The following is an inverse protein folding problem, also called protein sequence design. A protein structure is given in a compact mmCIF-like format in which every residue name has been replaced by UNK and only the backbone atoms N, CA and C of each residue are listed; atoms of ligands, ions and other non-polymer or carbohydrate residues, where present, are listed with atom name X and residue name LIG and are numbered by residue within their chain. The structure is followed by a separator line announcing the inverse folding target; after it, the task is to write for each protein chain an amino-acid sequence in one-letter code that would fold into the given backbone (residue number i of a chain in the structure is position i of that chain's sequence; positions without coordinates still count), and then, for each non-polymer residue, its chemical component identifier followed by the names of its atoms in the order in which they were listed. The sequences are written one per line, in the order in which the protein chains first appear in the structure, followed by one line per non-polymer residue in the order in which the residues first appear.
data_IF_002802525692
#
_entry.id   IF_002802525692
#
_cell.length_a   1.000
_cell.length_b   1.000
_cell.length_c   1.000
_cell.angle_alpha   90.00
_cell.angle_beta   90.00
_cell.angle_gamma   90.00
#
_symmetry.space_group_name_H-M   'P 1'
#
loop_
_entity.id
_entity.type
_entity.pdbx_description
1 polymer ?
#
# COMPACT_ATOMS: atom_id res chain seq x y z
N UNK A 1 -6.26 -18.00 -2.97
CA UNK A 1 -8.02 -17.58 -3.69
C UNK A 1 -8.58 -18.20 -2.70
N UNK A 2 -8.80 -19.40 -2.46
CA UNK A 2 -9.68 -20.19 -2.06
C UNK A 2 -10.23 -19.79 -0.35
N UNK A 3 -9.03 -19.46 0.35
CA UNK A 3 -8.90 -18.98 1.45
C UNK A 3 -9.45 -17.84 1.79
N UNK A 4 -9.27 -17.09 0.88
CA UNK A 4 -10.30 -15.71 0.70
C UNK A 4 -11.76 -15.40 0.24
N UNK A 5 -11.82 -16.47 -0.65
CA UNK A 5 -13.22 -16.94 -0.85
C UNK A 5 -13.61 -17.26 0.31
N UNK A 6 -13.55 -17.99 1.00
CA UNK A 6 -14.40 -18.77 2.11
C UNK A 6 -14.10 -18.13 3.34
N UNK A 7 -13.25 -16.85 3.56
CA UNK A 7 -13.12 -15.81 4.60
C UNK A 7 -14.52 -14.75 3.82
N UNK A 8 -14.33 -14.44 3.41
CA UNK A 8 -15.33 -13.78 2.21
C UNK A 8 -16.73 -13.84 2.58
N UNK A 9 -17.31 -15.28 2.47
CA UNK A 9 -18.59 -16.02 2.61
C UNK A 9 -18.63 -16.13 4.34
N UNK A 10 -17.93 -16.06 5.09
CA UNK A 10 -17.43 -16.54 6.51
C UNK A 10 -17.67 -15.13 7.33
N UNK A 11 -17.07 -13.86 6.74
CA UNK A 11 -17.59 -12.45 6.80
C UNK A 11 -18.14 -11.67 5.93
N UNK A 12 -19.11 -11.94 5.58
CA UNK A 12 -20.54 -11.67 4.67
C UNK A 12 -20.88 -10.45 4.84
N UNK A 13 -21.81 -10.59 6.79
CA UNK A 13 -22.35 -9.97 6.99
C UNK A 13 -21.62 -8.57 7.44
N UNK A 14 -20.63 -8.63 8.07
CA UNK A 14 -19.76 -7.66 8.43
C UNK A 14 -19.62 -7.06 7.03
N UNK A 15 -19.02 -7.55 5.72
CA UNK A 15 -18.42 -6.56 4.86
C UNK A 15 -19.76 -6.08 4.18
N UNK A 16 -21.17 -6.35 3.98
CA UNK A 16 -22.38 -5.86 3.38
C UNK A 16 -22.84 -5.10 4.45
N UNK A 17 -22.66 -4.99 6.35
CA UNK A 17 -23.18 -4.02 6.78
C UNK A 17 -22.14 -2.85 6.32
N UNK A 18 -20.74 -3.23 6.10
CA UNK A 18 -20.27 -2.34 6.22
C UNK A 18 -19.86 -0.84 4.80
N UNK A 19 -20.61 -1.84 3.58
CA UNK A 19 -20.79 -1.28 2.00
C UNK A 19 -22.15 -0.89 1.99
N UNK A 20 -23.25 -1.59 2.53
CA UNK A 20 -24.36 -1.71 1.64
C UNK A 20 -25.19 -0.17 2.39
N UNK A 21 -24.97 -0.06 3.60
CA UNK A 21 -25.21 1.76 3.86
C UNK A 21 -24.80 3.17 2.96
N UNK A 22 -23.82 3.04 2.90
CA UNK A 22 -22.77 3.89 2.66
C UNK A 22 -21.48 3.63 1.50
N UNK A 23 -21.66 2.58 0.74
CA UNK A 23 -21.12 2.15 -0.65
C UNK A 23 -19.66 2.06 -0.72
N UNK A 24 -19.37 0.82 -1.27
CA UNK A 24 -17.42 0.88 -1.41
C UNK A 24 -16.67 2.03 -1.24
N UNK A 25 -17.07 3.03 -2.14
CA UNK A 25 -16.34 4.26 -2.06
C UNK A 25 -16.25 4.93 -0.60
N UNK A 26 -17.32 5.08 -0.06
CA UNK A 26 -17.29 5.23 1.85
C UNK A 26 -16.50 4.45 2.40
N UNK A 27 -16.49 3.45 2.20
CA UNK A 27 -15.52 2.19 3.12
C UNK A 27 -14.16 2.59 2.66
N UNK A 28 -13.54 2.75 1.33
CA UNK A 28 -12.26 3.06 1.17
C UNK A 28 -11.72 4.61 1.16
N UNK A 29 -12.54 5.52 1.65
CA UNK A 29 -12.49 7.15 2.50
C UNK A 29 -12.23 6.85 3.81
N UNK A 30 -12.77 5.38 4.42
CA UNK A 30 -12.58 5.51 5.69
C UNK A 30 -11.18 4.67 6.00
N UNK A 31 -10.62 3.90 4.57
CA UNK A 31 -9.54 2.76 5.23
C UNK A 31 -8.56 4.35 4.62
N UNK A 32 -8.99 5.09 3.47
CA UNK A 32 -8.05 5.64 3.57
C UNK A 32 -7.47 7.08 4.94
N UNK A 33 -8.17 7.23 5.54
CA UNK A 33 -8.13 8.06 6.31
C UNK A 33 -7.21 7.45 7.77
N UNK A 34 -7.56 6.43 7.71
CA UNK A 34 -7.40 5.36 8.37
C UNK A 34 -5.56 5.02 8.04
N UNK A 35 -5.61 5.11 7.13
CA UNK A 35 -4.18 4.99 6.72
C UNK A 35 -3.45 6.31 6.37
N UNK A 36 -3.80 7.54 6.39
CA UNK A 36 -3.29 8.91 6.48
C UNK A 36 -3.01 9.22 5.07
N UNK A 37 -3.88 8.54 3.91
CA UNK A 37 -3.41 9.18 2.99
C UNK A 37 -5.06 9.39 2.27
N UNK A 38 -4.51 10.61 0.86
CA UNK A 38 -5.45 11.28 0.43
C UNK A 38 -6.30 9.79 -0.47
N UNK A 39 -7.55 9.94 -0.44
CA UNK A 39 -8.39 8.70 -1.20
C UNK A 39 -8.23 8.68 -2.57
N UNK A 40 -8.17 9.65 -3.37
CA UNK A 40 -7.80 10.09 -4.15
C UNK A 40 -6.30 9.80 -4.88
N UNK A 41 -5.67 9.74 -4.29
CA UNK A 41 -3.92 9.76 -4.26
C UNK A 41 -3.35 8.26 -5.11
N UNK A 42 -2.67 8.63 -5.76
CA UNK A 42 -2.39 7.38 -6.73
C UNK A 42 -0.95 6.55 -6.13
N UNK A 43 -0.39 5.33 -6.62
CA UNK A 43 1.17 4.90 -6.23
C UNK A 43 2.34 6.03 -7.15
N UNK A 44 1.03 5.65 -8.26
CA UNK A 44 2.36 6.13 -9.47
C UNK A 44 2.83 7.40 -9.34
N UNK A 45 2.16 8.44 -8.46
CA UNK A 45 2.44 9.66 -8.26
C UNK A 45 3.56 9.99 -7.12
N UNK A 46 3.18 8.90 -6.19
CA UNK A 46 4.75 8.95 -5.10
C UNK A 46 5.40 8.00 -5.75
N UNK A 47 5.45 7.60 -6.52
CA UNK A 47 6.93 6.65 -7.28
C UNK A 47 7.57 7.91 -8.42
N UNK A 48 6.76 8.45 -9.06
CA UNK A 48 7.41 9.83 -9.77
C UNK A 48 8.01 10.61 -8.29
N UNK A 49 7.30 11.40 -7.06
CA UNK A 49 7.76 12.07 -6.53
C UNK A 49 8.95 11.73 -5.57
N UNK A 50 9.10 9.87 -5.33
CA UNK A 50 10.60 9.33 -5.36
C UNK A 50 11.87 9.15 -5.96
N UNK A 51 11.91 9.45 -7.91
CA UNK A 51 12.32 9.26 -8.32
C UNK A 51 12.99 10.54 -8.89
N UNK A 52 11.90 11.69 -9.25
CA UNK A 52 12.42 13.07 -8.86
C UNK A 52 12.21 14.32 -8.11
N UNK A 53 13.35 13.47 -6.91
CA UNK A 53 13.00 14.38 -5.54
C UNK A 53 13.78 15.77 -5.88
N UNK A 54 13.45 16.88 -4.93
CA UNK A 54 14.42 18.09 -4.83
C UNK A 54 15.79 17.80 -4.58
N UNK A 55 16.27 16.99 -3.79
CA UNK A 55 17.63 16.79 -3.35
C UNK A 55 18.32 15.74 -4.20
N UNK A 56 18.11 15.03 -4.81
CA UNK A 56 18.61 14.20 -5.75
C UNK A 56 17.97 13.96 -7.06
N UNK A 57 17.83 14.70 -7.75
CA UNK A 57 16.67 14.38 -9.32
C UNK A 57 17.15 13.36 -9.85
N UNK A 58 16.71 12.91 -10.63
CA UNK A 58 17.06 12.00 -11.68
C UNK A 58 18.19 12.09 -12.83
N UNK A 59 18.58 13.09 -13.04
CA UNK A 59 19.32 13.57 -14.45
C UNK A 59 20.72 13.90 -13.27
N UNK A 60 20.61 14.14 -11.93
CA UNK A 60 21.96 14.17 -10.89
C UNK A 60 22.55 12.55 -10.89
N UNK A 61 21.72 11.91 -11.09
CA UNK A 61 22.19 10.42 -10.74
C UNK A 61 23.54 9.59 -10.93
N UNK A 62 24.04 10.04 -12.40
CA UNK A 62 24.96 10.10 -13.00
C UNK A 62 25.95 10.59 -12.59
N UNK A 63 26.17 11.99 -12.56
CA UNK A 63 27.13 12.61 -11.62
C UNK A 63 27.42 12.19 -10.53
N UNK A 64 26.10 12.05 -9.54
CA UNK A 64 26.67 11.63 -7.97
C UNK A 64 27.82 10.07 -8.12
N UNK A 65 27.12 9.20 -9.20
CA UNK A 65 27.74 8.16 -9.48
C UNK A 65 29.33 7.93 -9.92
N UNK A 66 29.59 8.99 -10.61
CA UNK A 66 31.11 9.61 -10.97
C UNK A 66 31.75 10.13 -9.82
N UNK A 67 30.97 10.58 -8.66
CA UNK A 67 32.15 11.03 -7.67
C UNK A 67 32.11 10.13 -6.87
N UNK A 68 31.20 9.06 -6.56
CA UNK A 68 31.11 8.29 -5.66
C UNK A 68 32.25 7.02 -6.28
N UNK A 69 32.77 6.94 -7.56
CA UNK A 69 33.34 6.04 -8.07
C UNK A 69 34.81 6.39 -7.93
N UNK A 70 35.28 7.63 -7.04
CA UNK A 70 36.61 7.57 -6.56
C UNK A 70 37.07 7.06 -5.12
N UNK A 71 35.81 6.69 -4.26
CA UNK A 71 35.66 6.26 -3.14
C UNK A 71 36.18 4.65 -2.96
N UNK A 72 35.96 4.32 -1.68
CA UNK A 72 36.16 3.03 -1.71
C UNK A 72 35.00 1.56 -2.61
N UNK A 73 35.67 0.62 -2.18
CA UNK A 73 34.52 -0.52 -2.56
C UNK A 73 32.88 -0.53 -2.29
N UNK A 74 32.61 -0.04 -1.27
CA UNK A 74 31.30 0.52 -0.51
C UNK A 74 30.92 2.05 -1.02
N UNK A 75 31.30 2.82 -1.51
CA UNK A 75 30.90 3.63 -2.67
C UNK A 75 30.65 3.51 -4.00
N UNK A 76 31.47 2.15 -4.27
CA UNK A 76 31.78 1.40 -5.46
C UNK A 76 30.22 1.09 -5.68
N UNK A 77 29.66 -0.08 -4.90
CA UNK A 77 28.83 -0.61 -4.38
C UNK A 77 27.55 0.50 -4.57
N UNK A 78 27.07 1.71 -3.99
CA UNK A 78 26.99 2.87 -4.32
C UNK A 78 26.73 3.36 -5.69
N UNK A 79 27.84 3.18 -6.66
CA UNK A 79 27.98 4.07 -7.86
C UNK A 79 27.05 2.65 -8.62
N UNK A 80 27.44 1.51 -8.61
CA UNK A 80 26.76 0.51 -9.54
C UNK A 80 24.86 0.50 -9.01
N UNK A 81 24.37 0.83 -7.26
CA UNK A 81 23.12 0.73 -7.43
C UNK A 81 22.28 2.12 -8.29
N UNK A 82 22.98 3.24 -8.41
CA UNK A 82 22.56 4.79 -8.56
C UNK A 82 22.24 4.10 -10.27
N UNK A 83 23.94 3.27 -10.94
CA UNK A 83 23.61 3.05 -12.18
C UNK A 83 22.30 2.32 -12.82
N UNK A 84 22.43 1.06 -12.28
CA UNK A 84 21.54 -0.03 -12.15
C UNK A 84 19.74 0.83 -11.82
N UNK A 85 19.80 1.69 -11.08
CA UNK A 85 18.31 2.56 -10.60
C UNK A 85 17.96 3.39 -12.10
N UNK A 86 19.39 4.14 -12.60
CA UNK A 86 19.45 5.06 -14.01
C UNK A 86 18.49 4.20 -15.28
N UNK A 87 19.14 2.83 -15.06
CA UNK A 87 19.43 2.03 -16.38
C UNK A 87 17.96 1.23 -16.71
N UNK A 88 16.55 1.45 -15.50
CA UNK A 88 16.15 0.82 -15.19
C UNK A 88 14.44 1.49 -16.21
N UNK A 89 13.92 0.73 -16.83
CA UNK A 89 12.82 0.62 -17.62
C UNK A 89 11.67 0.43 -16.70
N UNK A 90 10.66 1.91 -16.88
CA UNK A 90 9.47 1.99 -15.93
C UNK A 90 9.72 2.23 -14.24
N UNK A 91 8.77 3.01 -13.97
CA UNK A 91 8.74 3.91 -13.00
C UNK A 91 8.78 3.01 -11.48
N UNK A 92 7.90 1.96 -11.58
CA UNK A 92 8.04 1.02 -10.67
C UNK A 92 9.35 0.50 -10.08
N UNK A 93 9.69 -0.12 -10.98
CA UNK A 93 11.00 -0.51 -11.68
C UNK A 93 12.11 0.10 -10.80
N UNK A 94 12.35 1.79 -11.77
CA UNK A 94 13.06 2.36 -11.08
C UNK A 94 12.95 2.81 -9.56
N UNK A 95 11.93 2.96 -9.24
CA UNK A 95 11.96 3.16 -7.76
C UNK A 95 12.16 2.27 -7.01
N UNK A 96 12.25 0.71 -6.99
CA UNK A 96 12.44 0.08 -6.18
C UNK A 96 14.25 -0.11 -6.19
N UNK A 97 14.77 0.06 -7.18
CA UNK A 97 16.15 0.14 -7.70
C UNK A 97 16.81 1.38 -6.94
N UNK A 98 16.14 2.32 -7.23
CA UNK A 98 16.55 3.73 -6.47
C UNK A 98 16.30 3.62 -4.74
N UNK A 99 15.47 3.26 -4.68
CA UNK A 99 15.55 2.84 -2.65
C UNK A 99 16.62 1.64 -2.92
N UNK A 100 16.93 0.68 -3.16
CA UNK A 100 17.98 -0.31 -3.04
C UNK A 100 19.42 0.85 -2.37
N UNK A 101 19.63 2.00 -2.76
CA UNK A 101 20.75 3.00 -2.17
C UNK A 101 20.56 3.48 -0.97
N UNK A 102 19.49 3.81 -0.43
CA UNK A 102 19.00 3.93 0.74
C UNK A 102 18.67 3.10 1.76
N UNK A 103 18.04 1.54 1.51
CA UNK A 103 17.48 0.64 2.58
C UNK A 103 18.90 -0.22 2.63
N UNK A 104 18.50 -1.25 3.20
CA UNK A 104 19.06 -2.49 3.50
C UNK A 104 17.91 -3.40 2.82
N UNK A 105 18.74 -4.58 2.66
CA UNK A 105 17.87 -5.75 2.42
C UNK A 105 16.37 -6.50 2.99
N UNK A 106 16.75 -5.70 4.41
CA UNK A 106 15.37 -6.02 5.45
C UNK A 106 14.54 -5.14 4.92
N UNK A 107 14.93 -3.47 4.34
CA UNK A 107 14.24 -2.64 3.77
C UNK A 107 14.25 -1.63 4.73
N UNK A 108 15.54 -1.54 5.98
CA UNK A 108 15.16 -0.13 7.15
C UNK A 108 16.12 0.39 5.90
N UNK A 109 16.16 1.35 6.58
CA UNK A 109 17.21 3.49 6.34
C UNK A 109 18.28 2.60 6.90
N UNK A 110 19.41 2.93 5.49
CA UNK A 110 21.02 2.29 5.96
C UNK A 110 21.23 3.60 7.03
N UNK A 111 22.47 3.30 7.90
CA UNK A 111 22.93 4.52 8.36
C UNK A 111 24.01 5.33 7.93
N UNK A 112 24.88 4.87 6.77
CA UNK A 112 25.73 5.23 6.22
C UNK A 112 25.47 5.63 4.70
N UNK A 113 25.80 6.58 3.38
CA UNK A 113 25.80 6.37 2.44
C UNK A 113 27.51 6.27 1.79
N UNK A 114 28.22 6.94 2.32
CA UNK A 114 29.42 7.11 1.91
C UNK A 114 30.39 6.82 2.66
N UNK A 115 31.29 6.09 2.70
CA UNK A 115 33.19 6.22 3.16
C UNK A 115 33.71 7.23 3.70
N UNK A 116 34.28 7.79 4.38
CA UNK A 116 34.66 8.75 5.24
C UNK A 116 36.07 9.58 4.22
N UNK A 117 36.33 8.19 3.42
CA UNK A 117 37.21 8.88 1.97
C UNK A 117 36.48 10.00 1.16
N UNK A 118 34.99 10.25 1.13
CA UNK A 118 34.34 11.00 -0.13
C UNK A 118 33.45 12.05 1.14
N UNK A 119 32.82 11.86 2.60
CA UNK A 119 32.60 12.55 3.15
C UNK A 119 33.17 13.45 3.85
N UNK A 120 34.82 13.37 4.26
CA UNK A 120 35.86 14.30 4.07
C UNK A 120 36.03 14.97 3.41
N UNK A 121 36.12 14.97 2.35
CA UNK A 121 36.53 15.79 0.85
C UNK A 121 35.10 16.44 0.50
N UNK A 122 33.57 16.17 -0.07
CA UNK A 122 32.25 16.50 0.04
C UNK A 122 31.31 15.94 1.17
N UNK A 123 31.58 16.48 2.49
CA UNK A 123 30.53 16.39 3.12
C UNK A 123 29.03 16.55 2.86
N UNK A 124 29.23 17.48 1.97
CA UNK A 124 28.13 18.08 1.12
C UNK A 124 26.94 17.38 0.42
N UNK A 125 27.76 15.59 0.28
CA UNK A 125 27.12 14.70 -0.61
C UNK A 125 26.29 13.97 0.62
N UNK A 126 27.57 13.62 1.91
CA UNK A 126 26.65 12.78 2.86
C UNK A 126 25.91 13.56 3.55
N UNK A 127 25.30 14.51 3.83
CA UNK A 127 24.22 15.50 3.99
C UNK A 127 23.08 15.46 2.94
N UNK A 128 22.87 15.46 1.66
CA UNK A 128 22.33 15.29 0.95
C UNK A 128 21.55 13.98 0.76
N UNK A 129 22.64 12.72 1.56
CA UNK A 129 21.60 11.28 0.76
C UNK A 129 21.75 11.25 2.04
N UNK A 130 21.61 11.49 3.17
CA UNK A 130 21.02 11.49 4.32
C UNK A 130 19.57 12.10 4.83
N UNK A 131 19.70 13.49 3.97
CA UNK A 131 17.97 14.25 3.83
C UNK A 131 17.34 13.52 2.77
N UNK A 132 18.17 13.24 1.28
CA UNK A 132 17.25 11.98 0.62
C UNK A 132 16.56 10.57 0.99
N UNK A 133 17.61 9.56 2.12
CA UNK A 133 16.88 8.87 2.69
C UNK A 133 15.81 8.94 3.66
N UNK A 134 15.69 10.65 4.59
CA UNK A 134 14.72 10.50 5.06
C UNK A 134 13.21 10.71 4.32
N UNK A 135 13.82 12.04 3.20
CA UNK A 135 12.42 11.99 2.59
C UNK A 135 11.87 10.65 1.42
N UNK A 136 13.10 9.86 0.61
CA UNK A 136 12.25 8.24 0.20
C UNK A 136 11.93 7.49 1.39
N UNK A 137 12.30 7.11 2.79
CA UNK A 137 11.11 6.73 3.58
C UNK A 137 10.40 6.86 4.25
N UNK A 138 9.83 8.33 4.10
CA UNK A 138 8.65 8.83 4.03
C UNK A 138 7.65 9.03 3.09
N UNK A 139 8.32 9.14 1.27
CA UNK A 139 7.56 8.52 0.18
C UNK A 139 7.28 6.59 0.12
N UNK A 140 8.18 6.09 1.08
CA UNK A 140 8.26 4.42 0.77
C UNK A 140 6.95 4.56 1.81
N UNK A 141 6.81 4.63 2.91
CA UNK A 141 5.58 4.54 3.80
C UNK A 141 4.14 5.03 3.16
N UNK A 142 4.11 6.25 2.75
CA UNK A 142 2.84 6.62 1.48
C UNK A 142 2.82 5.86 0.59
N UNK A 143 3.62 5.41 -0.10
CA UNK A 143 3.76 4.23 -1.05
C UNK A 143 2.95 2.88 -0.53
N UNK A 144 3.43 2.46 0.44
CA UNK A 144 2.58 1.34 1.17
C UNK A 144 1.30 1.40 1.68
N UNK A 145 1.02 2.42 2.22
CA UNK A 145 -0.19 2.49 2.88
C UNK A 145 -1.41 2.90 1.31
N UNK A 146 -1.11 3.59 0.31
CA UNK A 146 -1.70 3.80 -0.57
C UNK A 146 -1.63 2.54 -1.50
N UNK A 147 -1.00 1.81 -1.41
CA UNK A 147 -0.84 0.16 -1.76
C UNK A 147 -1.98 -0.78 -1.30
N UNK A 148 -1.66 -0.44 0.22
CA UNK A 148 -3.12 -1.50 1.11
C UNK A 148 -4.33 -0.77 0.98
N UNK A 149 -4.46 0.40 0.80
CA UNK A 149 -6.20 0.91 0.22
C UNK A 149 -6.21 0.18 -0.92
N UNK A 150 -5.68 0.19 -1.80
CA UNK A 150 -6.05 -0.31 -3.58
C UNK A 150 -5.86 -1.57 -3.51
N UNK A 151 -5.48 -2.19 -2.37
CA UNK A 151 -5.78 -4.30 -2.08
C UNK A 151 -6.42 -4.18 -1.45
N UNK A 152 -6.98 -3.09 -0.55
CA UNK A 152 -8.35 -3.29 0.56
C UNK A 152 -9.67 -3.16 -0.78
N UNK A 153 -9.57 -2.10 -1.25
CA UNK A 153 -10.88 -1.68 -2.51
C UNK A 153 -10.87 -2.80 -3.12
N UNK A 154 -10.04 -3.52 -3.94
CA UNK A 154 -10.24 -4.74 -4.62
C UNK A 154 -10.78 -5.63 -4.28
N UNK A 155 -10.40 -6.21 -2.87
CA UNK A 155 -10.89 -7.15 -2.30
C UNK A 155 -12.39 -7.21 -1.78
N UNK A 156 -12.96 -5.78 -1.43
CA UNK A 156 -14.17 -5.07 -0.89
C UNK A 156 -15.19 -5.15 -1.96
N UNK A 157 -14.19 -4.72 -3.26
CA UNK A 157 -15.20 -5.35 -5.00
C UNK A 157 -15.65 -6.82 -4.77
N UNK A 158 -14.64 -7.95 -4.87
CA UNK A 158 -14.54 -9.18 -5.03
C UNK A 158 -15.72 -9.61 -3.93
N UNK A 159 -15.24 -9.07 -2.76
CA UNK A 159 -16.16 -9.71 -1.39
C UNK A 159 -17.66 -9.60 -1.46
N UNK A 160 -18.10 -8.01 -2.20
CA UNK A 160 -19.37 -7.74 -2.04
C UNK A 160 -20.43 -8.64 -3.31
N UNK A 161 -19.43 -8.61 -4.44
CA UNK A 161 -19.26 -9.42 -5.40
C UNK A 161 -19.87 -11.06 -5.13
N UNK A 162 -19.33 -11.32 -4.19
CA UNK A 162 -19.28 -13.27 -3.80
C UNK A 162 -20.56 -12.90 -3.03
N UNK A 163 -20.55 -12.16 -1.84
CA UNK A 163 -21.81 -12.62 -1.21
C UNK A 163 -23.44 -11.72 -1.80
N UNK A 164 -23.26 -10.64 -2.83
CA UNK A 164 -24.27 -10.69 -3.84
C UNK A 164 -24.78 -11.88 -4.60
N UNK A 165 -23.74 -12.84 -4.96
CA UNK A 165 -24.00 -13.85 -5.61
C UNK A 165 -24.25 -14.79 -4.77
N UNK A 166 -24.04 -15.35 -3.83
CA UNK A 166 -24.26 -16.28 -2.89
C UNK A 166 -25.41 -15.58 -2.23
N UNK A 167 -26.10 -15.03 -2.03
CA UNK A 167 -27.60 -14.48 -1.51
C UNK A 167 -28.29 -14.40 -3.18
N UNK A 168 -28.28 -14.42 -4.03
CA UNK A 168 -28.84 -14.38 -5.36
C UNK A 168 -29.09 -16.39 -5.34
N UNK A 169 -28.22 -17.00 -5.21
CA UNK A 169 -28.34 -18.58 -5.66
C UNK A 169 -29.06 -19.35 -4.40
N UNK A 170 -29.00 -18.69 -3.18
CA UNK A 170 -29.78 -19.08 -1.64
C UNK A 170 -31.26 -18.84 -2.41
N UNK A 171 -31.87 -18.00 -2.80
CA UNK A 171 -33.04 -17.05 -2.87
C UNK A 171 -33.52 -18.22 -4.16
N UNK A 172 -32.84 -18.32 -5.24
CA UNK A 172 -33.55 -19.31 -6.73
C UNK A 172 -33.68 -20.33 -5.90
N UNK A 173 -32.84 -21.18 -5.28
CA UNK A 173 -32.94 -22.15 -5.12
C UNK A 173 -33.59 -22.60 -3.58
N UNK A 174 -33.83 -21.54 -2.87
CA UNK A 174 -35.55 -21.54 -1.71
C UNK A 174 -34.27 -21.90 -0.49
N UNK A 175 -33.18 -22.15 -0.53
CA UNK A 175 -32.17 -22.23 0.63
C UNK A 175 -32.01 -21.32 2.00
N UNK A 176 -31.84 -22.00 2.93
CA UNK A 176 -31.29 -21.00 4.06
C UNK A 176 -30.43 -21.76 4.96
N UNK A 177 -29.40 -20.84 5.63
CA UNK A 177 -28.81 -20.97 6.72
C UNK A 177 -29.07 -20.70 7.80
N UNK A 178 -28.16 -20.83 8.80
CA UNK A 178 -28.28 -20.65 9.81
C UNK A 178 -28.95 -19.29 10.13
N UNK A 179 -27.88 -18.54 9.71
CA UNK A 179 -27.90 -17.04 9.53
C UNK A 179 -29.63 -16.19 9.47
N UNK A 180 -29.64 -16.91 8.44
CA UNK A 180 -31.10 -16.43 7.70
C UNK A 180 -32.10 -16.89 8.71
N UNK A 181 -32.20 -18.25 9.55
CA UNK A 181 -33.17 -18.46 10.11
C UNK A 181 -33.13 -17.95 11.19
N UNK A 182 -31.81 -17.00 12.25
CA UNK A 182 -31.85 -16.30 13.23
C UNK A 182 -32.62 -14.93 12.36
N UNK A 183 -32.28 -14.37 11.68
CA UNK A 183 -32.95 -13.16 10.89
C UNK A 183 -33.90 -13.45 10.63
N UNK A 184 -34.55 -14.15 10.24
CA UNK A 184 -36.18 -14.44 10.17
C UNK A 184 -37.07 -14.47 11.30
N UNK A 185 -36.08 -14.77 12.64
CA UNK A 185 -36.73 -15.23 14.03
C UNK A 185 -36.62 -13.95 14.42
N UNK A 186 -35.47 -12.91 14.39
CA UNK A 186 -35.49 -11.86 15.00
C UNK A 186 -36.56 -10.86 14.53
N UNK A 187 -36.83 -11.10 12.76
CA UNK A 187 -37.81 -10.34 12.08
C UNK A 187 -39.26 -10.39 12.89
N UNK A 188 -39.57 -11.72 12.67
CA UNK A 188 -40.82 -12.20 13.07
C UNK A 188 -40.86 -11.62 14.99
N UNK A 189 -39.94 -11.68 15.73
CA UNK A 189 -40.03 -11.46 17.15
C UNK A 189 -39.84 -10.01 16.75
N UNK A 190 -39.74 -9.28 16.05
CA UNK A 190 -39.70 -7.46 16.41
C UNK A 190 -41.02 -7.18 15.38
N UNK A 191 -41.76 -7.96 14.56
CA UNK A 191 -43.05 -7.46 14.05
C UNK A 191 -44.29 -8.28 14.50
N UNK A 192 -44.09 -8.97 15.73
CA UNK A 192 -45.09 -9.00 16.59
C UNK A 192 -45.33 -8.39 17.95
N UNK A 193 -46.35 -7.55 17.22
CA UNK A 193 -46.59 -6.49 18.02
C UNK A 193 -46.80 -7.06 19.83
N UNK A 194 -46.44 -6.08 20.16
CA UNK A 194 -46.66 -6.67 22.41
C UNK A 194 -47.95 -7.02 22.73
N UNK A 195 -48.97 -7.62 22.21
CA UNK A 195 -50.37 -8.17 22.37
C UNK A 195 -50.11 -9.71 22.77
N UNK A 196 -48.93 -10.33 22.10
CA UNK A 196 -48.75 -11.48 22.45
C UNK A 196 -48.12 -11.86 24.17
N UNK A 197 -47.73 -11.58 24.67
CA UNK A 197 -47.03 -11.24 26.00
C UNK A 197 -48.18 -11.03 27.05
N UNK A 198 -49.31 -11.05 26.95
CA UNK A 198 -50.39 -11.21 28.59
C UNK A 198 -50.96 -12.34 28.27
#
# INVERSE_FOLDING_TARGET
LRDVLNQACLSRDHVMAWTEDRGIEQAIRDVAAVLGVDPAGRVEDVEREIIDGPNLPRSEWQTLAAVLEAGNKSDMEQTKRLREAHAMIGEAAQTDRYLDVFLTGDGSPRKSFVTKKISDVRPDIADMLADECLRVTALLERRRALTIRDRTQSLLVIATAIAANYRREKQERGLLDYDDLIDKTLDMLNQTSPGWVH
#
